data_IF_078748294897
#
_entry.id   IF_078748294897
#
_cell.length_a   1.000
_cell.length_b   1.000
_cell.length_c   1.000
_cell.angle_alpha   90.00
_cell.angle_beta   90.00
_cell.angle_gamma   90.00
#
_symmetry.space_group_name_H-M   'P 1'
#
loop_
_entity.id
_entity.type
_entity.pdbx_description
1 polymer ?
#
# COMPACT_ATOMS: atom_id res chain seq x y z
N UNK A 1 -28.46 1.65 8.62
CA UNK A 1 -28.58 1.90 9.74
C UNK A 1 -27.68 3.23 10.21
N UNK A 2 -28.33 4.18 10.77
CA UNK A 2 -27.73 5.60 11.15
C UNK A 2 -26.24 5.04 12.16
N UNK A 3 -25.17 4.91 11.60
CA UNK A 3 -23.75 5.33 12.58
C UNK A 3 -23.73 6.34 12.69
N UNK A 4 -23.92 6.97 14.44
CA UNK A 4 -23.82 8.26 14.45
C UNK A 4 -22.61 8.53 14.93
N UNK A 5 -21.98 9.61 14.46
CA UNK A 5 -20.63 9.75 14.25
C UNK A 5 -20.51 10.47 15.38
N UNK A 6 -19.72 9.81 16.56
CA UNK A 6 -18.73 10.59 17.39
C UNK A 6 -17.57 11.34 16.82
N UNK A 7 -18.28 12.49 16.88
CA UNK A 7 -17.16 13.88 15.72
C UNK A 7 -16.88 14.31 17.31
N UNK A 8 -15.78 13.83 17.41
CA UNK A 8 -14.67 14.38 18.75
C UNK A 8 -13.89 15.24 17.62
N UNK A 9 -14.17 16.55 17.84
CA UNK A 9 -13.63 17.51 17.27
C UNK A 9 -12.23 17.63 17.43
N UNK A 10 -11.44 17.40 17.79
CA UNK A 10 -9.89 17.86 18.15
C UNK A 10 -9.22 17.88 17.02
N UNK A 11 -8.72 19.37 17.25
CA UNK A 11 -7.99 20.19 16.45
C UNK A 11 -6.85 19.89 16.13
N UNK A 12 -6.34 18.88 16.64
CA UNK A 12 -5.24 18.04 16.43
C UNK A 12 -5.04 17.34 15.32
N UNK A 13 -6.11 16.90 14.77
CA UNK A 13 -5.69 16.96 13.30
C UNK A 13 -6.61 17.71 11.99
N UNK A 14 -6.61 18.64 11.90
CA UNK A 14 -7.46 19.37 11.14
C UNK A 14 -6.58 20.98 10.80
N UNK A 15 -5.50 20.52 10.10
CA UNK A 15 -4.30 21.74 9.55
C UNK A 15 -5.54 21.53 7.86
N UNK A 16 -5.48 23.15 7.90
CA UNK A 16 -6.38 24.24 6.89
C UNK A 16 -6.03 24.05 5.68
N UNK A 17 -5.06 23.21 5.36
CA UNK A 17 -5.03 23.12 3.93
C UNK A 17 -4.92 21.79 3.44
N UNK A 18 -5.11 20.92 4.13
CA UNK A 18 -5.77 19.29 4.26
C UNK A 18 -7.33 19.15 4.43
N UNK A 19 -8.06 17.93 3.58
CA UNK A 19 -9.04 16.93 4.64
C UNK A 19 -8.46 16.59 6.09
N UNK A 20 -9.72 16.70 6.95
CA UNK A 20 -9.46 16.91 8.07
C UNK A 20 -9.70 15.24 8.28
N UNK A 21 -8.35 14.89 9.43
CA UNK A 21 -8.75 12.95 9.91
C UNK A 21 -9.21 12.86 11.11
N UNK A 22 -10.46 11.95 10.71
CA UNK A 22 -11.44 11.59 11.97
C UNK A 22 -11.12 10.06 12.33
N UNK A 23 -11.75 9.80 13.65
CA UNK A 23 -11.58 8.34 13.27
C UNK A 23 -13.34 7.89 13.70
N UNK A 24 -13.75 6.60 13.72
CA UNK A 24 -15.08 5.81 13.99
C UNK A 24 -14.27 4.72 15.14
N UNK A 25 -15.09 3.99 15.39
CA UNK A 25 -14.69 2.62 16.25
C UNK A 25 -16.08 1.65 16.51
N UNK A 26 -15.84 0.38 15.87
CA UNK A 26 -17.14 -0.43 15.51
C UNK A 26 -16.38 -1.63 15.63
N UNK A 27 -17.05 -2.42 17.36
CA UNK A 27 -16.42 -4.21 17.27
C UNK A 27 -15.25 -3.88 17.46
N UNK A 28 -14.09 -2.99 18.23
CA UNK A 28 -12.41 -2.86 18.01
C UNK A 28 -12.18 -2.76 17.16
N UNK A 29 -12.51 -2.23 15.80
CA UNK A 29 -11.77 -1.96 14.72
C UNK A 29 -11.87 -0.33 15.32
N UNK A 30 -10.88 0.33 14.74
CA UNK A 30 -10.96 1.84 14.41
C UNK A 30 -10.46 1.62 13.34
N UNK A 31 -11.22 2.94 12.84
CA UNK A 31 -11.50 2.91 11.26
C UNK A 31 -10.68 4.78 10.91
N UNK A 32 -10.44 4.87 9.72
CA UNK A 32 -9.94 6.22 9.60
C UNK A 32 -10.45 7.12 8.68
N UNK A 33 -10.79 8.36 8.36
CA UNK A 33 -11.37 8.68 7.42
C UNK A 33 -11.06 10.27 7.24
N UNK A 34 -10.75 10.70 6.56
CA UNK A 34 -10.14 11.88 5.64
C UNK A 34 -11.43 12.97 5.27
N UNK A 35 -12.21 13.60 6.48
CA UNK A 35 -13.46 14.53 6.04
C UNK A 35 -14.61 14.24 5.47
N UNK A 36 -14.75 12.59 5.26
CA UNK A 36 -15.93 11.98 4.45
C UNK A 36 -16.23 11.18 5.54
N UNK A 37 -17.57 10.59 5.10
CA UNK A 37 -17.72 8.71 5.26
C UNK A 37 -17.03 7.59 4.80
N UNK A 38 -16.18 7.86 3.79
CA UNK A 38 -15.50 6.40 3.40
C UNK A 38 -14.18 6.30 4.10
N UNK A 39 -13.83 4.85 4.12
CA UNK A 39 -12.86 4.31 5.18
C UNK A 39 -11.54 4.27 4.25
N UNK A 40 -10.97 4.98 4.94
CA UNK A 40 -9.79 5.34 3.79
C UNK A 40 -8.26 4.47 5.02
N UNK A 41 -8.78 3.09 5.96
CA UNK A 41 -7.81 2.70 6.31
C UNK A 41 -8.62 2.08 8.06
N UNK A 42 -8.08 1.30 8.26
CA UNK A 42 -8.82 0.63 9.55
C UNK A 42 -7.45 -0.34 10.36
N UNK A 43 -7.61 -0.57 11.51
CA UNK A 43 -6.44 -0.92 12.46
C UNK A 43 -7.61 -1.61 13.74
N UNK A 44 -7.22 -2.78 14.01
CA UNK A 44 -8.04 -3.74 15.13
C UNK A 44 -7.34 -3.37 16.53
N UNK A 45 -7.54 -2.71 17.75
CA UNK A 45 -7.49 -2.56 18.76
C UNK A 45 -6.33 -3.37 19.52
N UNK A 46 -6.81 -4.37 19.65
CA UNK A 46 -6.35 -6.00 19.88
C UNK A 46 -4.78 -6.02 19.45
N UNK A 47 -4.71 -5.86 18.28
CA UNK A 47 -4.22 -6.50 17.21
C UNK A 47 -3.86 -5.09 16.25
N UNK A 48 -2.82 -4.26 16.87
CA UNK A 48 -2.32 -3.41 16.25
C UNK A 48 -1.49 -2.97 15.02
N UNK A 49 -0.61 -4.51 14.91
CA UNK A 49 0.20 -4.56 13.84
C UNK A 49 -0.15 -5.71 13.06
N UNK A 50 -1.61 -5.77 12.83
CA UNK A 50 -2.09 -6.81 12.32
C UNK A 50 -2.93 -6.21 10.66
N UNK A 51 -2.46 -6.71 9.61
CA UNK A 51 -3.39 -5.60 8.64
C UNK A 51 -5.01 -6.33 8.72
N UNK A 52 -6.10 -5.02 8.73
CA UNK A 52 -7.45 -5.64 8.74
C UNK A 52 -7.82 -5.58 7.63
N UNK A 53 -7.75 -4.54 6.80
CA UNK A 53 -8.43 -4.52 4.98
C UNK A 53 -7.56 -5.74 3.79
N UNK A 54 -8.58 -6.37 3.25
CA UNK A 54 -8.23 -7.71 2.28
C UNK A 54 -7.42 -7.02 1.32
N UNK A 55 -7.53 -5.60 0.72
CA UNK A 55 -6.44 -5.44 -0.19
C UNK A 55 -4.97 -4.77 0.10
N UNK A 56 -5.28 -4.39 1.68
CA UNK A 56 -3.93 -3.77 2.25
C UNK A 56 -3.35 -5.32 2.88
N UNK A 57 -3.63 -6.22 2.74
CA UNK A 57 -2.90 -7.68 2.39
C UNK A 57 -2.42 -7.88 1.54
N UNK A 58 -3.28 -8.01 0.18
CA UNK A 58 -3.00 -8.21 -0.78
C UNK A 58 -1.77 -7.09 -1.66
N UNK A 59 -2.03 -6.09 -0.88
CA UNK A 59 -0.50 -5.28 -1.39
C UNK A 59 1.06 -5.76 -0.66
N UNK A 60 0.97 -7.02 0.35
CA UNK A 60 2.08 -7.70 0.63
C UNK A 60 1.94 -8.62 -0.36
N UNK A 61 1.64 -8.89 -1.48
CA UNK A 61 1.91 -10.06 -2.48
C UNK A 61 3.53 -10.14 -2.87
N UNK A 62 4.26 -8.78 -2.58
CA UNK A 62 5.31 -8.66 -2.59
C UNK A 62 6.58 -9.49 -2.15
N UNK A 63 5.75 -9.97 -1.18
CA UNK A 63 6.32 -11.16 -0.22
C UNK A 63 6.75 -12.41 -0.53
N UNK A 64 6.10 -12.85 -2.12
CA UNK A 64 6.27 -13.87 -2.77
C UNK A 64 7.39 -14.06 -3.61
N UNK A 65 7.82 -12.87 -3.83
CA UNK A 65 8.79 -12.58 -4.75
C UNK A 65 9.97 -11.87 -3.98
N UNK A 66 10.13 -10.81 -2.57
CA UNK A 66 11.49 -10.19 -2.04
C UNK A 66 10.95 -10.95 -1.11
N UNK A 67 11.53 -12.05 -0.12
CA UNK A 67 12.14 -11.94 1.22
C UNK A 67 12.43 -11.73 1.91
N UNK A 68 13.12 -10.84 1.70
CA UNK A 68 14.52 -10.15 2.33
C UNK A 68 14.75 -9.00 1.99
N UNK A 69 13.74 -7.67 2.01
CA UNK A 69 13.82 -6.83 1.15
C UNK A 69 14.81 -5.79 2.01
N UNK A 70 15.70 -4.77 1.73
CA UNK A 70 16.34 -3.92 2.34
C UNK A 70 15.98 -2.50 2.83
N UNK A 71 15.22 -1.86 1.69
CA UNK A 71 14.36 -0.85 1.63
C UNK A 71 13.26 -1.11 0.91
N UNK A 72 12.08 -1.02 1.63
CA UNK A 72 10.54 -0.38 1.35
C UNK A 72 10.54 0.91 1.81
N UNK A 73 9.76 1.19 0.07
CA UNK A 73 8.92 2.66 0.52
C UNK A 73 7.61 2.54 0.73
N UNK A 74 6.85 3.17 1.03
CA UNK A 74 5.44 4.03 0.80
C UNK A 74 5.04 5.23 0.16
N UNK A 75 4.25 5.19 -0.91
CA UNK A 75 3.68 6.45 -1.41
C UNK A 75 2.34 6.55 -0.47
N UNK A 76 2.28 7.47 0.48
CA UNK A 76 0.55 7.27 1.28
C UNK A 76 0.71 6.46 2.06
N UNK A 77 0.67 6.88 3.64
CA UNK A 77 0.82 6.50 4.46
C UNK A 77 -0.57 5.48 5.23
N UNK A 78 -2.06 5.98 4.69
CA UNK A 78 -3.12 5.32 5.10
C UNK A 78 -3.40 5.25 6.73
N UNK A 79 -3.60 4.32 7.31
CA UNK A 79 -4.07 4.16 8.93
C UNK A 79 -2.68 3.34 9.23
N UNK A 80 -1.45 3.17 8.40
CA UNK A 80 -0.20 3.49 8.99
C UNK A 80 0.22 1.71 8.50
N UNK A 81 -1.20 0.85 8.46
CA UNK A 81 -1.16 -0.62 8.50
C UNK A 81 0.17 -1.11 7.29
N UNK A 82 0.66 -1.08 6.12
CA UNK A 82 1.62 -1.20 5.41
C UNK A 82 3.10 -0.70 6.65
N UNK A 83 3.18 -0.02 6.56
CA UNK A 83 4.00 0.76 7.15
C UNK A 83 4.53 -0.11 8.48
N UNK A 84 3.53 -0.01 9.93
CA UNK A 84 3.71 -1.08 10.92
C UNK A 84 4.52 -2.87 10.82
N UNK A 85 3.33 -3.00 10.08
CA UNK A 85 3.38 -4.31 9.64
C UNK A 85 5.33 -4.51 8.81
N UNK A 86 5.55 -4.08 8.02
CA UNK A 86 6.66 -3.46 7.35
C UNK A 86 7.70 -3.83 8.43
N UNK A 87 7.73 -2.46 9.46
CA UNK A 87 8.88 -2.43 9.98
C UNK A 87 9.05 -2.93 11.52
N UNK A 88 7.63 -3.77 11.83
CA UNK A 88 7.86 -4.78 13.02
C UNK A 88 8.17 -5.91 12.53
N UNK A 89 7.53 -6.41 11.48
CA UNK A 89 8.10 -8.24 10.56
C UNK A 89 9.03 -8.04 10.34
N UNK A 90 9.91 -7.36 9.46
CA UNK A 90 11.73 -7.05 9.01
C UNK A 90 12.17 -6.14 9.32
N UNK A 91 12.88 -6.79 10.95
CA UNK A 91 13.88 -5.79 11.73
C UNK A 91 15.06 -5.40 11.13
N UNK A 92 15.70 -5.70 10.01
CA UNK A 92 16.85 -5.51 9.00
C UNK A 92 16.33 -4.58 7.54
N UNK A 93 14.77 -4.01 7.98
CA UNK A 93 14.58 -3.65 6.63
C UNK A 93 14.79 -1.94 6.67
N UNK A 94 15.00 -0.61 5.95
CA UNK A 94 14.52 0.43 6.15
C UNK A 94 12.98 0.28 5.56
N UNK A 95 12.51 1.15 5.96
CA UNK A 95 11.21 1.45 5.62
C UNK A 95 10.68 3.32 5.75
N UNK A 96 10.54 3.48 4.47
CA UNK A 96 10.34 4.90 4.20
C UNK A 96 8.82 5.31 3.59
N UNK A 97 8.28 6.34 3.95
CA UNK A 97 6.79 7.01 3.55
C UNK A 97 6.72 8.34 3.49
N UNK A 98 6.31 8.69 1.90
CA UNK A 98 5.97 10.16 1.81
C UNK A 98 4.31 9.93 2.03
N UNK A 99 4.20 11.06 3.06
CA UNK A 99 2.52 11.34 3.17
C UNK A 99 1.72 12.70 2.72
N UNK A 100 1.37 13.09 2.61
CA UNK A 100 1.04 14.63 1.41
C UNK A 100 0.38 15.17 2.71
N UNK A 101 -0.46 14.59 3.82
CA UNK A 101 -1.78 15.12 4.43
C UNK A 101 -0.59 14.88 5.71
N UNK A 102 -0.36 16.09 6.64
CA UNK A 102 0.31 15.99 7.74
C UNK A 102 -1.08 15.29 9.26
N UNK A 103 -2.53 15.73 8.98
CA UNK A 103 -3.30 15.41 10.08
C UNK A 103 -3.33 13.32 9.62
N UNK A 104 -3.01 12.77 9.12
CA UNK A 104 -2.92 11.77 8.37
C UNK A 104 -1.49 11.12 9.42
N UNK A 105 -0.64 11.63 9.14
CA UNK A 105 0.65 11.56 10.16
C UNK A 105 0.37 11.69 11.90
N UNK A 106 -0.18 12.47 11.91
CA UNK A 106 -0.34 12.88 13.44
C UNK A 106 -0.89 12.36 13.70
N UNK A 107 -2.53 11.54 13.26
CA UNK A 107 -3.40 10.81 14.23
C UNK A 107 -2.95 9.09 13.83
N UNK A 108 -2.50 8.54 12.82
CA UNK A 108 -1.47 7.58 12.86
C UNK A 108 -0.49 7.37 14.16
N UNK A 109 0.32 8.47 14.48
CA UNK A 109 1.21 8.35 15.92
C UNK A 109 0.16 8.73 16.76
N UNK A 110 -1.07 9.47 17.06
CA UNK A 110 -2.18 8.83 18.16
C UNK A 110 -2.62 7.78 18.38
N UNK A 111 -2.95 7.44 17.49
CA UNK A 111 -4.53 6.91 17.55
C UNK A 111 -4.06 5.43 16.33
N UNK A 112 -3.08 5.24 15.86
CA UNK A 112 -2.63 3.88 14.73
C UNK A 112 -1.73 3.18 15.17
N UNK A 113 -0.92 3.71 16.53
CA UNK A 113 -0.07 3.07 16.72
C UNK A 113 1.18 2.92 15.91
N UNK A 114 1.27 3.84 15.14
CA UNK A 114 2.33 4.42 14.20
C UNK A 114 3.73 4.68 15.51
N UNK A 115 5.06 3.94 15.37
CA UNK A 115 5.89 4.43 15.93
C UNK A 115 6.80 5.61 15.45
N UNK A 116 7.29 6.41 16.37
CA UNK A 116 8.14 7.39 16.25
C UNK A 116 9.29 6.69 15.11
N UNK A 117 9.74 8.33 14.21
CA UNK A 117 10.63 7.45 13.13
C UNK A 117 12.15 8.00 14.16
N UNK A 118 12.71 6.75 13.86
CA UNK A 118 14.12 5.73 13.87
C UNK A 118 15.22 5.93 12.96
N UNK A 119 16.00 5.17 13.14
CA UNK A 119 17.56 4.66 12.28
C UNK A 119 16.90 4.03 10.79
N UNK A 120 15.25 3.59 10.76
CA UNK A 120 14.70 2.34 9.82
C UNK A 120 13.66 3.00 9.48
N UNK A 121 13.10 3.42 10.43
CA UNK A 121 11.59 4.26 10.36
C UNK A 121 11.91 5.77 9.82
N UNK A 122 11.31 6.26 8.34
CA UNK A 122 11.26 7.40 7.97
C UNK A 122 9.88 8.03 7.48
N UNK A 123 8.86 8.44 7.96
CA UNK A 123 7.74 8.71 7.95
C UNK A 123 8.21 10.60 7.72
N UNK A 124 7.60 10.92 6.40
CA UNK A 124 8.10 12.29 6.36
C UNK A 124 6.95 13.07 5.66
N UNK A 125 5.70 14.48 5.94
CA UNK A 125 5.52 15.01 5.26
C UNK A 125 6.00 15.74 3.92
N UNK A 126 5.25 15.07 2.59
CA UNK A 126 6.09 14.76 1.48
C UNK A 126 5.43 14.44 0.42
N UNK A 127 5.03 15.32 -0.85
CA UNK A 127 4.59 14.72 -2.53
C UNK A 127 5.31 13.64 -2.56
N UNK A 128 4.49 13.07 -3.23
CA UNK A 128 4.71 11.13 -3.85
C UNK A 128 5.99 11.49 -4.87
N UNK A 129 5.51 12.58 -6.00
CA UNK A 129 6.22 13.04 -6.73
C UNK A 129 7.70 13.77 -6.73
N UNK A 130 7.64 14.87 -5.45
CA UNK A 130 8.92 15.10 -4.77
C UNK A 130 9.41 14.00 -4.39
N UNK A 131 9.80 12.48 -3.99
CA UNK A 131 9.81 11.40 -3.26
C UNK A 131 10.76 10.72 -4.81
N UNK A 132 9.88 10.22 -5.51
CA UNK A 132 10.42 9.57 -6.87
C UNK A 132 11.19 10.55 -8.44
N UNK A 133 11.17 11.50 -7.52
CA UNK A 133 11.89 12.65 -8.37
C UNK A 133 12.83 12.83 -8.34
N UNK A 134 13.63 12.74 -7.06
CA UNK A 134 14.88 12.68 -5.93
C UNK A 134 15.83 11.44 -6.78
N UNK A 135 16.28 11.95 -7.33
CA UNK A 135 17.74 10.79 -7.84
C UNK A 135 18.45 10.16 -6.82
N UNK A 136 18.28 10.76 -5.80
CA UNK A 136 19.14 10.09 -4.56
C UNK A 136 18.39 8.71 -3.95
N UNK A 137 17.09 8.56 -4.38
CA UNK A 137 16.49 7.62 -4.26
C UNK A 137 16.27 5.97 -5.80
N UNK A 138 16.51 6.92 -6.74
CA UNK A 138 16.61 5.61 -7.38
C UNK A 138 17.86 4.58 -7.28
N UNK A 139 17.44 3.45 -8.11
CA UNK A 139 18.22 2.45 -8.13
C UNK A 139 18.39 1.63 -6.37
N UNK A 140 17.27 2.34 -5.68
CA UNK A 140 17.44 2.06 -3.98
C UNK A 140 16.42 1.29 -3.75
N UNK A 141 15.11 0.87 -4.06
CA UNK A 141 14.07 0.86 -3.21
C UNK A 141 13.74 -1.07 -3.79
N UNK A 142 13.74 -1.82 -3.03
CA UNK A 142 13.66 -3.08 -3.37
C UNK A 142 11.89 -3.51 -3.71
N UNK A 143 11.31 -2.67 -2.65
CA UNK A 143 9.38 -2.78 -2.31
C UNK A 143 8.90 -1.72 -2.80
N UNK A 144 8.65 -0.52 -3.68
CA UNK A 144 7.73 0.29 -3.77
C UNK A 144 5.82 0.16 -3.71
N UNK A 145 5.26 0.37 -2.63
CA UNK A 145 3.97 0.29 -2.40
C UNK A 145 3.61 1.77 -2.82
N UNK A 146 2.67 1.73 -3.78
CA UNK A 146 1.84 3.01 -3.93
C UNK A 146 0.71 2.61 -3.69
N UNK A 147 -0.31 3.69 -2.55
CA UNK A 147 -1.80 3.73 -2.06
C UNK A 147 -1.97 5.16 -2.12
N UNK A 148 -2.04 5.27 -3.17
CA UNK A 148 -2.35 6.89 -3.36
C UNK A 148 -3.79 7.62 -3.75
N UNK A 149 -4.54 7.93 -3.41
CA UNK A 149 -6.32 8.10 -3.53
C UNK A 149 -6.51 9.80 -2.91
N UNK A 150 -7.53 9.92 -3.35
CA UNK A 150 -8.06 11.64 -3.00
C UNK A 150 -8.82 11.23 -1.65
N UNK A 151 -9.90 12.16 -0.88
CA UNK A 151 -10.34 12.23 -0.29
C UNK A 151 -11.48 11.62 -0.26
N UNK A 152 -12.39 11.76 -2.03
CA UNK A 152 -13.57 10.84 -2.48
C UNK A 152 -13.24 9.38 -3.21
N UNK A 153 -12.14 8.92 -2.66
CA UNK A 153 -11.94 7.68 -3.13
C UNK A 153 -12.40 7.54 -4.79
N UNK A 154 -11.45 8.37 -5.75
CA UNK A 154 -12.33 8.21 -7.28
C UNK A 154 -10.92 7.90 -7.80
N UNK A 155 -9.76 7.42 -7.16
CA UNK A 155 -8.97 6.81 -8.27
C UNK A 155 -7.32 6.61 -7.52
N UNK A 156 -6.67 6.79 -8.38
CA UNK A 156 -5.43 7.03 -7.99
C UNK A 156 -4.89 8.39 -8.53
N UNK A 157 -4.70 9.32 -7.44
CA UNK A 157 -3.55 10.69 -8.05
C UNK A 157 -3.28 11.26 -8.46
N UNK A 158 -2.00 9.96 -9.09
CA UNK A 158 -1.02 10.05 -10.03
C UNK A 158 -0.99 8.40 -10.50
N UNK A 159 -1.35 8.76 -12.13
CA UNK A 159 -1.90 7.67 -12.85
C UNK A 159 -0.94 7.74 -14.37
N UNK A 160 -0.14 8.60 -14.48
CA UNK A 160 0.63 9.04 -15.90
C UNK A 160 1.64 8.26 -16.11
N UNK A 161 2.15 7.62 -17.38
CA UNK A 161 3.47 7.21 -18.02
C UNK A 161 4.58 7.67 -17.18
N UNK A 162 4.63 8.90 -17.08
CA UNK A 162 5.73 9.75 -16.28
C UNK A 162 5.93 9.57 -15.01
N UNK A 163 5.18 9.35 -14.39
CA UNK A 163 4.53 8.82 -12.83
C UNK A 163 5.50 7.32 -12.78
N UNK A 164 5.01 6.72 -13.27
CA UNK A 164 5.33 5.29 -13.49
C UNK A 164 6.68 4.92 -13.98
N UNK A 165 7.40 5.65 -14.76
CA UNK A 165 8.66 5.61 -15.22
C UNK A 165 9.97 6.50 -13.56
N UNK A 166 9.26 7.33 -13.33
CA UNK A 166 9.73 7.66 -12.14
C UNK A 166 9.58 6.58 -10.61
N UNK A 167 8.47 5.94 -10.73
CA UNK A 167 8.25 5.12 -10.00
C UNK A 167 9.47 3.97 -10.05
N UNK A 168 9.41 3.49 -11.50
CA UNK A 168 10.54 2.73 -11.97
C UNK A 168 11.90 2.74 -11.70
N UNK A 169 12.52 4.07 -12.15
CA UNK A 169 13.62 4.70 -11.80
C UNK A 169 14.17 4.47 -10.51
N UNK A 170 13.09 4.47 -9.56
CA UNK A 170 13.53 4.31 -7.73
C UNK A 170 13.62 2.70 -7.40
N UNK A 171 13.25 2.24 -8.77
CA UNK A 171 13.48 0.53 -7.96
C UNK A 171 15.05 -0.28 -8.08
N UNK A 172 15.12 -0.98 -7.15
CA UNK A 172 16.33 -1.33 -7.30
C UNK A 172 16.35 -2.50 -8.49
N UNK A 173 17.81 -3.23 -9.21
CA UNK A 173 17.42 -3.58 -10.42
C UNK A 173 16.40 -5.07 -10.16
N UNK A 174 16.55 -5.63 -9.54
CA UNK A 174 14.94 -6.97 -9.08
C UNK A 174 14.18 -6.18 -8.51
N UNK A 175 13.94 -4.74 -8.11
CA UNK A 175 13.05 -4.49 -7.74
C UNK A 175 11.44 -4.63 -7.64
N UNK A 176 10.52 -4.52 -7.43
CA UNK A 176 9.07 -4.52 -7.50
C UNK A 176 7.84 -3.45 -6.71
N UNK A 177 7.24 -2.75 -7.54
CA UNK A 177 5.97 -1.86 -7.26
C UNK A 177 4.49 -2.99 -7.19
N UNK A 178 3.65 -2.55 -5.50
CA UNK A 178 2.79 -2.79 -6.16
C UNK A 178 1.82 -1.56 -6.04
N UNK A 179 0.41 -1.73 -5.89
CA UNK A 179 -0.31 -0.55 -6.59
C UNK A 179 -1.42 -0.71 -6.10
N UNK A 180 -2.17 0.28 -5.37
CA UNK A 180 -3.73 -0.62 -5.37
C UNK A 180 -4.79 0.21 -6.18
N UNK A 181 -5.17 -0.03 -7.26
CA UNK A 181 -5.72 0.32 -8.08
C UNK A 181 -7.29 0.74 -8.20
N UNK A 182 -7.86 1.45 -7.68
CA UNK A 182 -9.84 1.89 -7.04
C UNK A 182 -10.26 2.47 -8.33
N UNK A 183 -11.21 1.93 -9.08
CA UNK A 183 -12.08 2.56 -9.99
C UNK A 183 -12.90 1.86 -10.32
N UNK A 184 -13.41 2.63 -11.94
CA UNK A 184 -14.45 1.59 -12.57
C UNK A 184 -12.98 1.26 -13.58
N UNK A 185 -13.61 0.60 -14.86
CA UNK A 185 -13.01 -0.13 -15.98
C UNK A 185 -11.88 0.64 -16.57
N UNK A 186 -12.50 2.08 -16.67
CA UNK A 186 -11.31 3.01 -17.60
C UNK A 186 -10.06 3.43 -16.89
N UNK A 187 -10.63 3.41 -15.01
CA UNK A 187 -9.77 3.96 -14.59
C UNK A 187 -8.69 2.74 -14.57
N UNK A 188 -8.89 1.50 -14.16
CA UNK A 188 -7.97 0.47 -14.55
C UNK A 188 -7.21 0.23 -16.30
N UNK A 189 -7.71 0.89 -16.98
CA UNK A 189 -7.41 -0.01 -18.68
C UNK A 189 -6.31 1.14 -18.77
N UNK A 190 -6.54 2.51 -18.28
CA UNK A 190 -5.82 3.82 -18.29
C UNK A 190 -4.23 3.28 -17.02
N UNK A 191 -4.65 3.16 -16.25
CA UNK A 191 -2.97 2.79 -15.10
C UNK A 191 -2.40 1.28 -15.42
N UNK A 192 -2.68 0.21 -16.35
CA UNK A 192 -2.25 -1.02 -16.69
C UNK A 192 -1.27 -0.82 -17.78
N UNK A 193 -2.37 -0.06 -18.82
CA UNK A 193 -1.20 0.47 -20.25
C UNK A 193 -0.29 1.47 -19.63
N UNK A 194 -0.43 2.25 -18.72
CA UNK A 194 0.87 3.14 -18.43
C UNK A 194 1.49 2.45 -18.00
N UNK A 195 1.66 1.21 -16.73
CA UNK A 195 2.47 0.56 -15.90
C UNK A 195 3.28 -0.07 -17.22
N UNK A 196 2.23 -0.98 -18.42
CA UNK A 196 2.86 -1.94 -19.37
C UNK A 196 3.95 -0.99 -19.94
N UNK A 197 4.27 0.13 -20.19
CA UNK A 197 4.69 0.94 -20.91
C UNK A 197 6.11 1.07 -20.48
N UNK A 198 6.08 0.75 -19.30
CA UNK A 198 7.53 1.22 -18.50
C UNK A 198 7.72 -0.02 -17.72
N UNK A 199 7.20 -0.70 -16.98
CA UNK A 199 7.78 -2.51 -16.53
C UNK A 199 7.90 -3.49 -17.25
N UNK A 200 8.88 -4.45 -16.99
CA UNK A 200 8.49 -5.45 -18.09
C UNK A 200 7.94 -6.51 -17.65
N UNK A 201 7.11 -6.53 -16.45
CA UNK A 201 6.15 -7.66 -16.36
C UNK A 201 5.40 -6.71 -15.24
N UNK A 202 3.94 -6.59 -16.10
CA UNK A 202 2.67 -6.38 -14.62
C UNK A 202 1.46 -6.92 -14.97
N UNK A 203 0.78 -7.94 -13.44
CA UNK A 203 0.17 -8.43 -13.41
C UNK A 203 -1.01 -7.76 -12.49
N UNK A 204 -2.06 -8.78 -12.82
CA UNK A 204 -2.96 -7.81 -11.14
C UNK A 204 -4.13 -8.75 -11.09
N UNK A 205 -4.54 -8.53 -9.69
CA UNK A 205 -5.34 -9.46 -9.10
C UNK A 205 -6.42 -9.00 -8.21
N UNK A 206 -7.92 -8.74 -9.29
CA UNK A 206 -8.75 -8.52 -8.30
C UNK A 206 -8.95 -8.65 -6.96
N UNK A 207 -9.53 -7.59 -6.10
CA UNK A 207 -10.15 -8.18 -4.77
C UNK A 207 -11.47 -8.82 -4.80
N UNK A 208 -12.16 -9.51 -4.16
CA UNK A 208 -13.16 -10.59 -4.37
C UNK A 208 -14.36 -9.71 -4.10
N UNK A 209 -14.40 -8.93 -3.00
CA UNK A 209 -15.72 -7.91 -2.85
C UNK A 209 -15.59 -6.38 -2.96
N UNK A 210 -14.58 -6.20 -3.25
CA UNK A 210 -14.53 -4.57 -4.15
C UNK A 210 -14.27 -4.36 -5.22
N UNK A 211 -14.23 -2.58 -5.48
CA UNK A 211 -13.65 -2.47 -6.41
C UNK A 211 -12.16 -1.81 -6.67
N UNK A 212 -10.99 -2.63 -5.56
CA UNK A 212 -9.88 -2.68 -5.89
C UNK A 212 -9.33 -3.97 -6.88
N UNK A 213 -8.35 -3.50 -7.91
CA UNK A 213 -6.85 -4.37 -8.03
C UNK A 213 -6.26 -3.86 -7.34
N UNK A 214 -5.14 -5.08 -7.05
CA UNK A 214 -3.87 -5.11 -6.60
C UNK A 214 -2.93 -5.39 -8.14
N UNK A 215 -2.58 -4.26 -8.41
CA UNK A 215 -1.14 -4.32 -9.53
C UNK A 215 0.26 -4.71 -8.85
N UNK A 216 1.01 -5.63 -9.09
CA UNK A 216 2.49 -6.25 -9.53
C UNK A 216 2.56 -5.84 -10.33
N UNK A 217 3.70 -4.52 -10.47
CA UNK A 217 4.72 -4.30 -11.64
C UNK A 217 6.16 -4.32 -11.40
N UNK A 218 6.95 -4.99 -12.37
CA UNK A 218 8.14 -5.40 -11.87
C UNK A 218 9.27 -5.32 -12.70
N UNK A 219 10.23 -4.50 -12.15
CA UNK A 219 11.32 -3.47 -12.62
C UNK A 219 12.19 -4.83 -13.84
N UNK A 220 12.07 -6.58 -13.33
CA UNK A 220 12.47 -7.11 -14.34
C UNK A 220 11.60 -8.50 -13.99
N UNK A 221 10.75 -9.35 -14.87
CA UNK A 221 10.21 -9.90 -15.29
C UNK A 221 10.51 -11.10 -14.25
N UNK A 222 9.53 -11.92 -13.07
CA UNK A 222 10.35 -12.91 -12.34
C UNK A 222 9.83 -14.39 -12.59
N UNK A 223 10.73 -14.89 -12.76
CA UNK A 223 10.61 -16.37 -12.60
C UNK A 223 9.53 -17.22 -12.14
N UNK A 224 8.34 -17.58 -12.71
CA UNK A 224 7.26 -18.19 -12.32
C UNK A 224 7.09 -19.79 -12.10
N UNK A 225 7.57 -20.27 -11.09
CA UNK A 225 7.29 -21.60 -10.56
C UNK A 225 6.02 -21.16 -9.70
N UNK A 226 5.30 -22.26 -9.71
CA UNK A 226 3.93 -22.10 -8.93
C UNK A 226 3.84 -23.09 -7.71
N UNK A 227 4.69 -24.13 -7.72
CA UNK A 227 5.13 -24.83 -6.71
C UNK A 227 5.82 -23.77 -5.79
N UNK A 228 7.11 -23.17 -5.95
CA UNK A 228 7.60 -22.37 -5.21
C UNK A 228 6.92 -21.38 -4.43
N UNK A 229 6.07 -20.72 -5.51
CA UNK A 229 5.31 -19.42 -4.99
C UNK A 229 4.02 -20.22 -3.62
N UNK A 230 3.48 -21.61 -4.14
CA UNK A 230 2.72 -21.99 -3.01
C UNK A 230 3.51 -22.75 -1.48
N UNK A 231 4.97 -22.45 -1.48
CA UNK A 231 5.45 -23.05 -0.48
C UNK A 231 5.90 -21.24 -0.08
N UNK A 232 6.18 -20.50 -0.47
CA UNK A 232 6.35 -19.31 -0.12
C UNK A 232 5.16 -18.69 0.70
N UNK A 233 3.98 -19.11 -0.38
CA UNK A 233 2.64 -18.87 0.72
C UNK A 233 2.20 -19.18 1.87
N UNK A 234 2.46 -20.73 1.98
CA UNK A 234 2.43 -21.71 3.12
C UNK A 234 3.18 -21.12 4.12
N UNK A 235 4.72 -20.56 3.92
CA UNK A 235 5.52 -19.70 4.74
C UNK A 235 4.59 -18.42 5.48
N UNK A 236 4.63 -17.80 4.35
CA UNK A 236 3.99 -16.39 4.46
C UNK A 236 2.71 -16.42 5.08
N UNK A 237 2.21 -17.25 5.37
CA UNK A 237 0.48 -18.05 6.20
C UNK A 237 1.30 -18.43 7.92
N UNK A 238 1.82 -18.66 8.07
CA UNK A 238 2.05 -19.74 8.87
C UNK A 238 2.85 -18.56 9.82
N UNK A 239 3.94 -17.80 8.99
CA UNK A 239 4.36 -16.67 9.85
C UNK A 239 4.07 -15.36 10.15
N UNK A 240 3.16 -15.17 9.16
CA UNK A 240 2.37 -13.84 9.44
C UNK A 240 0.79 -13.86 9.27
N UNK A 241 0.22 -15.30 9.40
CA UNK A 241 -1.49 -15.07 9.18
C UNK A 241 -2.06 -14.61 7.81
N UNK A 242 -0.86 -13.83 6.83
CA UNK A 242 -1.53 -13.36 5.53
C UNK A 242 -2.37 -14.57 4.50
N UNK A 243 -3.21 -14.42 4.28
CA UNK A 243 -3.58 -15.12 3.27
C UNK A 243 -3.10 -15.65 2.23
N UNK A 244 -1.70 -15.15 1.63
CA UNK A 244 -1.06 -15.83 0.68
C UNK A 244 -1.14 -16.52 -0.44
N UNK A 245 -1.60 -17.96 0.22
CA UNK A 245 -2.22 -18.77 -0.62
C UNK A 245 -3.41 -18.27 -1.80
N UNK A 246 -4.09 -17.24 -1.37
CA UNK A 246 -5.19 -16.98 -2.48
C UNK A 246 -4.76 -16.09 -3.57
N UNK A 247 -3.44 -15.27 -3.05
CA UNK A 247 -2.69 -14.50 -3.67
C UNK A 247 -2.20 -15.46 -4.86
N UNK A 248 -1.60 -16.32 -4.68
CA UNK A 248 -0.65 -17.37 -5.74
C UNK A 248 -1.91 -17.92 -6.55
N UNK A 249 -3.21 -17.90 -6.12
CA UNK A 249 -4.22 -18.59 -6.78
C UNK A 249 -4.69 -17.64 -7.71
N UNK A 250 -5.12 -16.66 -7.41
CA UNK A 250 -5.21 -15.20 -8.15
C UNK A 250 -4.26 -14.89 -9.34
N UNK A 251 -2.76 -14.72 -9.04
CA UNK A 251 -1.96 -14.81 -10.08
C UNK A 251 -2.03 -16.21 -11.06
N UNK A 252 -1.98 -17.25 -10.80
CA UNK A 252 -2.37 -18.61 -11.65
C UNK A 252 -3.80 -17.93 -12.38
N UNK A 253 -4.79 -17.85 -12.21
CA UNK A 253 -6.14 -17.19 -12.41
C UNK A 253 -5.74 -16.98 -13.58
N UNK A 254 -5.25 -15.24 -13.07
CA UNK A 254 -4.63 -14.37 -14.30
C UNK A 254 -4.25 -14.52 -15.30
N UNK A 255 -2.73 -15.37 -14.82
CA UNK A 255 -1.83 -16.02 -16.18
C UNK A 255 -2.84 -17.13 -17.17
N UNK A 256 -3.75 -17.62 -16.72
CA UNK A 256 -4.48 -18.42 -17.46
C UNK A 256 -5.57 -17.78 -18.27
N UNK A 257 -5.80 -16.58 -17.70
CA UNK A 257 -6.97 -15.71 -18.66
C UNK A 257 -6.45 -15.23 -19.63
N UNK A 258 -4.87 -14.63 -19.84
CA UNK A 258 -4.03 -13.78 -20.65
C UNK A 258 -3.76 -14.65 -21.89
N UNK A 259 -3.93 -16.38 -21.85
CA UNK A 259 -3.49 -17.30 -22.98
C UNK A 259 -4.84 -17.35 -24.03
#
# INVERSE_FOLDING_TARGET
MHTDFTNNSNTAFSHPDHPPATITEHRGIRYLHLGTKWVQGAMRIDKPDAIELEYVQMMMMWMLFKPQPKRIVQLGLGSAALTKFSYRRFPETSVAVAELNPNIIAICGAQFALPPNDARLDVREMNALDFVLDTSNHGTVDVLQVDLYDEEARGPVLDTPEFYQACFDCLSDDGIMTTNVFGDFSSYDKNLQAMELVFDAVVWVPELQDENIVVLAFKKSPSLDFSDLYERAAAIKKQYNLPAKNWVNGLKQWMLDQQ
#
